data_IF_126014026688
#
_entry.id   IF_126014026688
#
_cell.length_a   1.000
_cell.length_b   1.000
_cell.length_c   1.000
_cell.angle_alpha   90.00
_cell.angle_beta   90.00
_cell.angle_gamma   90.00
#
_symmetry.space_group_name_H-M   'P 1'
#
loop_
_entity.id
_entity.type
_entity.pdbx_description
1 polymer ?
#
# COMPACT_ATOMS: atom_id res chain seq x y z
N UNK A 1 10.93 -4.95 6.99
CA UNK A 1 9.67 -4.92 6.23
C UNK A 1 9.06 -5.55 5.27
N UNK A 2 8.13 -7.13 5.51
CA UNK A 2 7.55 -7.44 4.54
C UNK A 2 5.94 -7.45 4.13
N UNK A 3 5.98 -7.61 3.44
CA UNK A 3 4.07 -7.68 3.14
C UNK A 3 3.45 -8.07 4.36
N UNK A 4 3.85 -9.02 5.54
CA UNK A 4 2.64 -9.30 6.83
C UNK A 4 3.28 -7.86 7.56
N UNK A 5 4.44 -7.58 7.75
CA UNK A 5 4.30 -6.39 8.25
C UNK A 5 3.45 -4.85 8.19
N UNK A 6 3.91 -5.04 6.75
CA UNK A 6 3.10 -3.74 6.06
C UNK A 6 1.58 -4.31 6.33
N UNK A 7 1.07 -5.07 6.45
CA UNK A 7 -0.47 -5.42 6.68
C UNK A 7 -1.00 -5.23 7.92
N UNK A 8 0.14 -5.66 8.80
CA UNK A 8 0.03 -5.57 10.12
C UNK A 8 -0.29 -3.80 10.42
N UNK A 9 0.66 -3.28 9.80
CA UNK A 9 1.33 -1.71 10.18
C UNK A 9 -0.20 -1.05 9.79
N UNK A 10 -0.74 -1.37 9.11
CA UNK A 10 -1.62 -1.09 8.08
C UNK A 10 -3.29 -1.30 9.40
N UNK A 11 -3.26 -2.25 9.86
CA UNK A 11 -4.05 -2.65 10.89
C UNK A 11 -4.00 -2.09 12.44
N UNK A 12 -3.07 -1.21 12.29
CA UNK A 12 -3.12 -0.20 13.61
C UNK A 12 -4.25 0.97 13.53
N UNK A 13 -5.09 0.85 14.51
CA UNK A 13 -6.30 2.07 14.77
C UNK A 13 -5.90 3.40 14.52
N UNK A 14 -4.61 3.79 14.39
CA UNK A 14 -4.01 5.06 15.00
C UNK A 14 -3.01 5.52 13.54
N UNK A 15 -3.65 5.16 12.72
CA UNK A 15 -2.38 5.80 11.65
C UNK A 15 -3.44 7.04 10.77
N UNK A 16 -2.61 8.45 11.38
CA UNK A 16 -2.83 9.62 11.12
C UNK A 16 -2.61 10.10 9.76
N UNK A 17 -2.56 11.19 8.94
CA UNK A 17 -2.31 11.64 7.65
C UNK A 17 -0.58 11.39 7.67
N UNK A 18 0.27 11.67 8.67
CA UNK A 18 1.30 12.29 8.72
C UNK A 18 2.42 10.57 8.41
N UNK A 19 1.66 9.70 9.29
CA UNK A 19 1.80 8.36 9.03
C UNK A 19 2.16 7.57 7.94
N UNK A 20 1.29 8.04 6.77
CA UNK A 20 1.22 7.38 5.62
C UNK A 20 2.11 7.89 4.70
N UNK A 21 2.83 9.47 4.74
CA UNK A 21 4.53 9.19 4.46
C UNK A 21 5.31 8.29 4.53
N UNK A 22 5.65 7.62 6.27
CA UNK A 22 6.49 7.04 6.77
C UNK A 22 6.28 5.72 6.38
N UNK A 23 4.77 5.50 6.30
CA UNK A 23 4.78 4.21 6.04
C UNK A 23 4.79 3.64 4.10
N UNK A 24 5.09 4.70 3.77
CA UNK A 24 5.57 5.17 2.00
C UNK A 24 7.23 4.41 1.96
N UNK A 25 7.88 5.76 2.87
CA UNK A 25 9.18 5.77 2.91
C UNK A 25 9.86 3.84 3.33
N UNK A 26 9.11 3.48 4.21
CA UNK A 26 9.60 2.27 5.37
C UNK A 26 8.98 0.85 3.78
N UNK A 27 8.09 1.04 3.17
CA UNK A 27 8.17 0.32 2.31
C UNK A 27 8.84 0.16 1.12
N UNK A 28 9.34 1.31 0.84
CA UNK A 28 10.54 1.41 -0.32
C UNK A 28 11.51 1.32 -0.34
N UNK A 29 12.32 1.59 1.37
CA UNK A 29 13.06 0.96 1.82
C UNK A 29 13.35 -0.94 2.17
N UNK A 30 12.34 -1.08 2.61
CA UNK A 30 12.20 -2.49 2.71
C UNK A 30 12.06 -3.80 1.26
N UNK A 31 11.67 -2.52 0.21
CA UNK A 31 11.79 -3.39 -1.40
C UNK A 31 13.20 -3.37 -1.81
N UNK A 32 14.06 -2.07 -0.74
CA UNK A 32 15.48 -2.14 -1.55
C UNK A 32 15.95 -3.47 -1.93
N UNK A 33 16.05 -4.56 -0.68
CA UNK A 33 16.58 -5.83 -0.64
C UNK A 33 15.86 -7.18 -1.77
N UNK A 34 16.41 -7.42 -2.55
CA UNK A 34 15.86 -8.50 -3.37
C UNK A 34 14.81 -9.62 -3.10
N UNK A 35 13.83 -9.10 -2.24
CA UNK A 35 12.42 -9.90 -2.54
C UNK A 35 11.53 -10.31 -3.10
N UNK A 36 11.12 -11.04 -3.15
CA UNK A 36 9.60 -11.24 -4.44
C UNK A 36 8.55 -10.91 -4.03
N UNK A 37 8.99 -10.09 -2.82
CA UNK A 37 7.54 -9.20 -2.25
C UNK A 37 8.31 -7.84 -2.68
N UNK A 38 9.23 -7.43 -3.25
CA UNK A 38 9.34 -5.65 -3.36
C UNK A 38 8.53 -5.26 -4.24
N UNK A 39 8.05 -5.87 -5.13
CA UNK A 39 7.39 -5.46 -6.67
C UNK A 39 6.20 -4.75 -5.39
N UNK A 40 5.84 -5.69 -4.79
CA UNK A 40 4.34 -5.31 -4.01
C UNK A 40 4.48 -4.21 -2.97
N UNK A 41 5.54 -4.07 -2.05
CA UNK A 41 5.59 -3.23 -1.29
C UNK A 41 6.30 -1.77 -2.23
N UNK A 42 6.61 -1.94 -3.20
CA UNK A 42 6.77 -0.38 -4.17
C UNK A 42 5.64 -0.59 -4.61
N UNK A 43 4.85 -0.90 -5.03
CA UNK A 43 3.30 -0.27 -5.41
C UNK A 43 2.24 0.19 -4.02
N UNK A 44 2.18 -0.89 -2.83
CA UNK A 44 2.00 -0.33 -1.87
C UNK A 44 2.43 1.20 -0.96
N UNK A 45 3.87 1.52 -1.24
CA UNK A 45 4.59 2.81 -0.95
C UNK A 45 4.00 4.27 -2.12
N UNK A 46 3.62 3.67 -3.32
CA UNK A 46 3.73 4.24 -4.41
C UNK A 46 2.11 5.06 -4.10
N UNK A 47 0.94 4.28 -4.10
CA UNK A 47 -0.36 4.40 -3.71
C UNK A 47 -0.50 5.35 -2.12
N UNK A 48 0.79 5.20 -1.47
CA UNK A 48 0.49 6.09 0.15
C UNK A 48 0.95 7.14 -0.14
N UNK A 49 2.63 7.05 -1.26
CA UNK A 49 2.42 8.44 -1.35
C UNK A 49 2.22 9.68 -2.35
N UNK A 50 0.89 8.95 -3.36
CA UNK A 50 0.05 9.45 -4.26
C UNK A 50 -0.94 10.20 -3.75
N UNK A 51 -1.16 8.86 -2.92
CA UNK A 51 -2.32 9.63 -1.46
C UNK A 51 -1.98 10.82 -1.09
N UNK A 52 -1.39 10.81 -0.50
CA UNK A 52 -0.06 11.87 0.61
C UNK A 52 -0.18 12.83 -0.33
N UNK A 53 0.33 13.18 -1.51
CA UNK A 53 0.52 14.32 -2.52
C UNK A 53 -0.85 14.49 -2.90
N UNK A 54 -1.70 14.13 -3.24
CA UNK A 54 -3.14 14.42 -3.77
C UNK A 54 -3.59 15.48 -2.49
N UNK A 55 -3.53 14.72 -1.23
CA UNK A 55 -4.17 15.53 -0.03
C UNK A 55 -3.23 16.71 0.43
N UNK A 56 -2.75 16.91 0.37
CA UNK A 56 -1.48 17.95 0.78
C UNK A 56 -1.89 19.23 -0.33
N UNK A 57 -2.15 20.05 1.20
CA UNK A 57 -2.79 21.17 0.87
C UNK A 57 -4.14 21.51 1.08
N UNK A 58 -5.04 19.92 1.14
CA UNK A 58 -6.45 20.22 0.50
C UNK A 58 -6.93 20.11 2.68
N UNK A 59 -8.23 20.55 3.01
CA UNK A 59 -8.70 19.83 3.99
C UNK A 59 -8.97 18.50 4.36
N UNK A 60 -8.39 17.56 4.66
CA UNK A 60 -8.63 16.09 4.36
C UNK A 60 -9.78 15.96 5.66
N UNK A 61 -10.52 15.43 5.06
CA UNK A 61 -11.58 14.57 6.35
C UNK A 61 -10.91 13.32 6.83
N UNK A 62 -10.89 13.10 7.53
CA UNK A 62 -10.67 11.95 8.53
C UNK A 62 -11.31 10.81 7.96
N UNK A 63 -12.25 10.58 7.16
CA UNK A 63 -13.14 9.58 6.64
C UNK A 63 -12.55 9.13 5.41
N UNK A 64 -11.77 10.40 4.85
CA UNK A 64 -11.24 10.34 3.34
C UNK A 64 -9.81 9.34 3.75
N UNK A 65 -9.24 9.40 4.83
CA UNK A 65 -8.23 9.10 5.17
C UNK A 65 -8.25 7.46 6.03
N UNK A 66 -9.11 7.37 6.20
CA UNK A 66 -10.10 6.13 7.22
C UNK A 66 -10.28 4.82 5.63
N UNK A 67 -11.03 5.52 4.88
CA UNK A 67 -11.12 4.85 3.49
C UNK A 67 -10.20 4.34 2.39
N UNK A 68 -9.71 5.28 2.51
CA UNK A 68 -7.91 4.84 1.78
C UNK A 68 -7.11 4.02 2.25
N UNK A 69 -7.30 4.15 3.57
CA UNK A 69 -6.66 2.76 4.52
C UNK A 69 -7.20 1.76 4.42
N UNK A 70 -8.25 1.59 4.68
CA UNK A 70 -8.82 0.48 4.85
C UNK A 70 -9.22 -0.46 3.16
N UNK A 71 -9.14 0.44 2.15
CA UNK A 71 -8.57 0.14 0.95
C UNK A 71 -7.52 -0.44 1.01
N UNK A 72 -6.24 0.53 1.11
CA UNK A 72 -4.93 -0.11 1.45
C UNK A 72 -4.45 -1.51 1.99
N UNK A 73 -5.02 -1.53 3.15
CA UNK A 73 -5.23 -2.95 4.04
C UNK A 73 -5.95 -4.02 3.75
N UNK A 74 -6.86 -3.88 2.78
CA UNK A 74 -7.68 -5.14 2.06
C UNK A 74 -6.31 -5.19 0.73
N UNK A 75 -5.88 -4.60 0.02
CA UNK A 75 -5.00 -4.66 -1.29
C UNK A 75 -3.86 -5.67 -0.67
N UNK A 76 -3.18 -4.96 0.49
CA UNK A 76 -1.57 -5.48 1.06
C UNK A 76 -1.90 -7.02 1.83
N UNK A 77 -3.61 -7.69 2.35
CA UNK A 77 -4.23 -8.36 2.59
C UNK A 77 -3.75 -9.56 1.55
N UNK A 78 -4.49 -9.27 0.39
CA UNK A 78 -4.80 -9.76 -0.68
C UNK A 78 -3.16 -10.24 -1.33
N UNK A 79 -2.14 -9.03 -1.40
CA UNK A 79 -0.83 -9.49 -1.81
C UNK A 79 0.08 -10.64 -1.01
N UNK A 80 -0.33 -10.33 0.51
CA UNK A 80 0.17 -11.33 1.54
C UNK A 80 -0.33 -12.89 1.98
N UNK A 81 -1.51 -12.92 1.41
CA UNK A 81 -1.92 -14.25 1.29
C UNK A 81 -2.04 -14.78 -0.46
N UNK A 82 -1.64 -14.13 -1.12
CA UNK A 82 -1.09 -14.61 -2.52
C UNK A 82 0.39 -14.78 -2.73
N UNK A 83 0.94 -14.05 -1.34
CA UNK A 83 2.51 -14.03 -1.93
C UNK A 83 2.59 -15.50 -0.21
N UNK A 84 1.90 -15.78 0.30
CA UNK A 84 1.77 -17.16 0.89
C UNK A 84 1.21 -18.60 -0.04
N UNK A 85 0.61 -18.41 -0.69
CA UNK A 85 0.33 -19.13 -1.82
C UNK A 85 1.31 -19.77 -3.15
N UNK A 86 1.54 -18.67 -4.16
CA UNK A 86 2.66 -19.00 -4.91
C UNK A 86 3.15 -17.94 -5.23
N UNK A 87 4.35 -17.94 -6.29
CA UNK A 87 4.48 -16.72 -7.11
C UNK A 87 3.92 -16.17 -7.99
N UNK A 88 3.15 -17.21 -8.68
CA UNK A 88 1.46 -16.66 -9.74
C UNK A 88 0.70 -16.14 -9.20
N UNK A 89 0.53 -16.81 -8.15
CA UNK A 89 -1.09 -15.75 -7.28
C UNK A 89 -0.68 -14.23 -7.05
N UNK A 90 0.89 -14.64 -6.42
CA UNK A 90 1.37 -12.65 -6.07
C UNK A 90 1.98 -12.09 -7.10
N UNK A 91 2.05 -12.26 -8.60
CA UNK A 91 2.39 -11.45 -9.42
C UNK A 91 0.65 -11.23 -9.98
N UNK A 92 -0.76 -12.43 -9.92
CA UNK A 92 -1.83 -12.00 -10.50
C UNK A 92 -2.33 -11.31 -9.40
N UNK A 93 -2.22 -11.12 -8.32
CA UNK A 93 -2.94 -9.82 -7.82
C UNK A 93 -2.09 -8.82 -7.64
N UNK A 94 -0.67 -8.92 -7.69
CA UNK A 94 0.35 -7.40 -7.79
C UNK A 94 -0.31 -6.18 -9.40
N UNK A 95 -1.15 -7.76 -10.73
CA UNK A 95 -1.08 -6.61 -11.74
C UNK A 95 -2.85 -6.38 -11.64
N UNK A 96 -3.69 -6.63 -10.39
CA UNK A 96 -5.20 -6.80 -10.26
C UNK A 96 -4.71 -5.19 -8.85
N UNK A 97 -3.69 -5.01 -8.33
CA UNK A 97 -3.18 -3.85 -7.78
C UNK A 97 -2.64 -2.57 -8.43
N UNK A 98 -1.83 -2.72 -9.18
CA UNK A 98 -1.63 -2.17 -10.36
C UNK A 98 -2.59 -1.48 -11.21
N UNK A 99 -3.53 -2.20 -11.47
CA UNK A 99 -4.36 -1.80 -12.56
C UNK A 99 -5.81 -1.25 -11.82
N UNK A 100 -5.90 -1.03 -10.56
CA UNK A 100 -6.92 -0.08 -9.71
C UNK A 100 -6.06 1.11 -9.54
N UNK A 101 -4.53 0.96 -9.07
CA UNK A 101 -3.94 2.51 -8.67
C UNK A 101 -3.81 3.04 -10.35
N UNK A 102 -3.34 2.42 -11.22
CA UNK A 102 -3.26 3.17 -12.45
C UNK A 102 -4.36 3.56 -12.84
N UNK A 103 -5.77 3.21 -13.02
CA UNK A 103 -7.01 3.96 -13.03
C UNK A 103 -7.11 5.00 -12.18
N UNK A 104 -6.79 5.29 -10.53
CA UNK A 104 -7.07 5.88 -9.90
C UNK A 104 -6.48 7.59 -10.12
N UNK A 105 -4.65 6.81 -10.92
CA UNK A 105 -4.19 7.90 -11.46
C UNK A 105 -4.55 8.44 -12.71
N UNK A 106 -5.10 7.76 -13.80
CA UNK A 106 -5.43 8.58 -15.09
C UNK A 106 -6.87 9.79 -14.75
N UNK A 107 -7.30 9.93 -13.69
CA UNK A 107 -8.48 10.94 -13.42
C UNK A 107 -7.73 12.59 -13.37
#
# INVERSE_FOLDING_TARGET
MNLMDATQWLAQDVVGFSDIHRFATRCRDAAAPHGRESAALVLLAQAAATFAERQEGVAVCTETVQAFLAELREHARRLSDASGRSDDALLAALNGFAAQVSKELVV
#
